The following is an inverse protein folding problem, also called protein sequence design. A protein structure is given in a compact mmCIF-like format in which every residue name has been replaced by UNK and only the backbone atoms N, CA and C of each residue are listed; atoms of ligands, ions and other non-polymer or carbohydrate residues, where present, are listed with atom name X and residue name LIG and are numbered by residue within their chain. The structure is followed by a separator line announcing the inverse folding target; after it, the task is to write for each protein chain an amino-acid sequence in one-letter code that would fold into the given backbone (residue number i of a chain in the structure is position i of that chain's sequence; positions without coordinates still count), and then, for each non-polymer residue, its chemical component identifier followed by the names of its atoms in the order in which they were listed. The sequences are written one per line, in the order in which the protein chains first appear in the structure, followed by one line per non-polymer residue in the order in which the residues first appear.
data_IF_901816498011
#
_entry.id   IF_901816498011
#
_cell.length_a   1.000
_cell.length_b   1.000
_cell.length_c   1.000
_cell.angle_alpha   90.00
_cell.angle_beta   90.00
_cell.angle_gamma   90.00
#
_symmetry.space_group_name_H-M   'P 1'
#
loop_
_entity.id
_entity.type
_entity.pdbx_description
1 polymer ?
#
# COMPACT_ATOMS: atom_id res chain seq x y z
N UNK A 1 -1.23 9.70 22.75
CA UNK A 1 -0.33 10.21 22.11
C UNK A 1 -1.60 11.07 21.28
N UNK A 2 -1.47 12.44 21.22
CA UNK A 2 -1.92 12.91 20.54
C UNK A 2 -1.29 13.04 18.79
N UNK A 3 -2.30 12.38 18.28
CA UNK A 3 -1.87 12.03 16.69
C UNK A 3 -1.29 13.46 15.93
N UNK A 4 -0.21 13.96 15.53
CA UNK A 4 -0.20 14.78 14.42
C UNK A 4 -0.72 14.57 13.46
N UNK A 5 -2.04 15.47 13.16
CA UNK A 5 -2.81 15.46 11.82
C UNK A 5 -2.02 16.67 10.86
N UNK A 6 -1.50 16.04 9.86
CA UNK A 6 -1.33 17.19 9.00
C UNK A 6 -1.81 17.77 7.96
N UNK A 7 -2.11 18.78 7.93
CA UNK A 7 -3.44 18.86 7.19
C UNK A 7 -3.06 19.78 5.75
N UNK A 8 -3.60 19.85 4.50
CA UNK A 8 -3.36 19.81 3.31
C UNK A 8 -2.36 21.24 3.41
N UNK A 9 -2.86 22.58 4.05
CA UNK A 9 -2.01 23.41 4.13
C UNK A 9 -0.60 23.12 4.33
N UNK A 10 -0.44 22.34 5.18
CA UNK A 10 1.24 21.83 5.69
C UNK A 10 1.49 20.73 3.99
N UNK A 11 0.89 20.13 3.67
CA UNK A 11 1.16 19.72 2.64
C UNK A 11 1.51 20.59 1.67
N UNK A 12 0.76 21.55 1.08
CA UNK A 12 0.77 22.57 0.23
C UNK A 12 2.12 23.61 0.40
N UNK A 13 2.24 23.73 2.12
CA UNK A 13 3.59 24.58 2.42
C UNK A 13 4.68 23.57 2.36
N UNK A 14 5.03 22.81 2.51
CA UNK A 14 6.24 21.68 2.18
C UNK A 14 6.48 21.65 0.87
N UNK A 15 5.11 21.11 -0.11
CA UNK A 15 5.87 21.66 -1.70
C UNK A 15 6.25 22.34 -2.05
N UNK A 16 5.66 23.36 -1.66
CA UNK A 16 5.85 25.06 -1.84
C UNK A 16 7.38 25.44 -1.25
N UNK A 17 7.17 24.97 0.14
CA UNK A 17 8.85 25.57 0.72
C UNK A 17 10.21 24.32 -0.34
N UNK A 18 9.58 23.45 -0.73
CA UNK A 18 10.45 22.71 -1.19
C UNK A 18 10.71 22.95 -2.85
N UNK A 19 9.66 23.34 -3.84
CA UNK A 19 10.12 23.87 -4.96
C UNK A 19 10.54 25.51 -4.38
N UNK A 20 10.50 25.85 -3.60
CA UNK A 20 11.59 27.57 -3.46
C UNK A 20 13.23 27.12 -3.34
N UNK A 21 12.97 26.07 -2.64
CA UNK A 21 14.60 25.33 -1.59
C UNK A 21 15.19 24.93 -3.04
N UNK A 22 14.30 24.18 -3.89
CA UNK A 22 15.03 24.22 -5.20
C UNK A 22 15.32 24.61 -6.39
N UNK A 23 14.43 26.22 -6.23
CA UNK A 23 14.84 27.03 -6.85
C UNK A 23 15.95 28.16 -6.62
N UNK A 24 16.41 28.42 -4.83
CA UNK A 24 16.83 28.99 -4.42
C UNK A 24 18.65 28.43 -3.59
N UNK A 25 18.44 26.95 -4.14
CA UNK A 25 19.64 26.55 -3.23
C UNK A 25 20.54 25.42 -4.93
N UNK A 26 21.65 25.66 -5.06
CA UNK A 26 22.42 24.69 -5.76
C UNK A 26 22.76 23.07 -5.21
N UNK A 27 21.93 22.82 -3.66
CA UNK A 27 22.19 21.62 -3.93
C UNK A 27 21.49 20.57 -3.32
N UNK A 28 21.11 19.52 -4.15
CA UNK A 28 19.60 18.71 -3.33
C UNK A 28 20.04 17.98 -1.85
N UNK A 29 21.24 17.68 -1.50
CA UNK A 29 21.48 17.52 -0.26
C UNK A 29 21.15 18.60 1.08
N UNK A 30 20.89 19.86 0.75
CA UNK A 30 20.41 20.83 1.06
C UNK A 30 18.85 20.76 1.58
N UNK A 31 17.66 20.56 0.02
CA UNK A 31 16.94 20.30 0.09
C UNK A 31 16.05 19.01 0.87
N UNK A 32 16.85 17.68 1.06
CA UNK A 32 16.70 15.98 1.63
C UNK A 32 16.70 16.74 3.21
N UNK A 33 18.17 17.68 3.96
CA UNK A 33 17.99 17.57 5.23
C UNK A 33 16.83 18.71 5.62
N UNK A 34 16.36 19.65 4.79
CA UNK A 34 15.54 20.90 5.33
C UNK A 34 14.40 19.82 5.17
N UNK A 35 13.98 19.25 4.31
CA UNK A 35 12.83 18.21 4.30
C UNK A 35 12.71 17.17 5.77
N UNK A 36 13.99 16.52 6.02
CA UNK A 36 13.97 15.51 7.56
C UNK A 36 13.96 16.50 8.48
N UNK A 37 14.73 17.83 8.63
CA UNK A 37 14.58 18.51 9.46
C UNK A 37 13.22 18.87 9.65
N UNK A 38 12.40 19.37 8.69
CA UNK A 38 11.05 19.61 8.90
C UNK A 38 10.12 18.94 9.16
N UNK A 39 10.11 17.78 8.88
CA UNK A 39 9.61 16.56 9.36
C UNK A 39 9.82 16.08 10.72
N UNK A 40 11.21 16.22 11.26
CA UNK A 40 11.20 15.73 12.87
C UNK A 40 10.96 17.28 13.48
N UNK A 41 11.13 18.30 12.99
CA UNK A 41 11.24 19.23 14.23
C UNK A 41 9.41 19.70 14.21
N UNK A 42 9.05 19.02 13.28
CA UNK A 42 7.15 18.77 13.20
C UNK A 42 6.43 17.74 14.36
N UNK A 43 7.50 17.04 14.45
CA UNK A 43 7.28 15.28 14.65
C UNK A 43 6.34 14.44 14.08
N UNK A 44 6.34 14.77 12.59
CA UNK A 44 6.15 13.65 11.16
C UNK A 44 6.94 12.51 11.01
N UNK A 45 6.37 11.39 11.04
CA UNK A 45 7.01 9.74 10.76
C UNK A 45 7.63 9.57 9.72
N UNK A 46 8.42 8.97 9.17
CA UNK A 46 9.36 8.57 8.13
C UNK A 46 8.52 8.17 7.02
N UNK A 47 7.04 7.75 7.30
CA UNK A 47 6.58 7.63 6.07
C UNK A 47 5.81 8.53 5.55
N UNK A 48 5.90 9.86 6.21
CA UNK A 48 5.78 11.05 5.14
C UNK A 48 7.06 11.67 4.42
N UNK A 49 7.99 10.95 4.60
CA UNK A 49 9.12 11.52 3.98
C UNK A 49 8.59 10.33 2.06
N UNK A 50 8.25 9.01 2.35
CA UNK A 50 8.54 8.02 1.57
C UNK A 50 6.84 8.51 0.48
N UNK A 51 6.09 9.04 0.94
CA UNK A 51 5.03 10.07 0.42
C UNK A 51 5.38 11.05 -0.89
N UNK A 52 6.20 11.69 0.40
CA UNK A 52 6.91 13.36 -0.56
C UNK A 52 7.50 12.58 -1.77
N UNK A 53 8.70 11.68 -1.13
CA UNK A 53 9.52 11.60 -2.45
C UNK A 53 8.85 10.53 -3.41
N UNK A 54 7.72 9.84 -3.57
CA UNK A 54 6.98 9.75 -4.53
C UNK A 54 6.47 10.37 -5.81
N UNK A 55 6.13 11.79 -4.51
CA UNK A 55 5.41 12.65 -5.59
C UNK A 55 5.77 13.68 -5.78
N UNK A 56 6.99 14.23 -5.25
CA UNK A 56 7.98 15.04 -5.78
C UNK A 56 8.51 15.35 -6.53
N UNK A 57 8.89 14.13 -7.65
CA UNK A 57 10.15 13.99 -8.46
C UNK A 57 11.44 14.08 -8.61
N UNK A 58 11.98 13.98 -7.09
CA UNK A 58 13.29 14.33 -6.53
C UNK A 58 14.14 12.65 -7.03
N UNK A 59 15.42 13.11 -7.61
CA UNK A 59 16.18 11.76 -8.49
C UNK A 59 17.33 11.33 -7.68
N UNK A 60 17.90 12.14 -6.34
CA UNK A 60 19.25 11.60 -6.02
C UNK A 60 18.85 11.85 -4.57
N UNK A 61 19.23 10.17 -3.75
CA UNK A 61 19.79 10.14 -2.37
C UNK A 61 20.58 8.87 -2.23
N UNK A 62 21.66 9.51 -2.41
CA UNK A 62 22.51 8.32 -2.77
C UNK A 62 24.04 8.78 -1.76
N UNK A 63 24.41 9.83 -0.70
CA UNK A 63 25.46 10.03 0.19
C UNK A 63 24.90 10.72 1.30
N UNK A 64 24.51 10.30 2.68
CA UNK A 64 24.49 10.43 4.24
C UNK A 64 24.37 9.50 4.81
N UNK A 65 24.28 8.18 4.20
CA UNK A 65 23.89 7.35 5.16
C UNK A 65 25.04 6.78 6.21
N UNK A 66 26.14 7.12 5.95
CA UNK A 66 27.24 6.27 6.90
C UNK A 66 27.86 7.24 8.10
N UNK A 67 27.03 8.48 8.00
CA UNK A 67 27.90 8.72 9.45
C UNK A 67 26.89 9.35 10.87
N UNK A 68 25.78 8.90 10.51
CA UNK A 68 24.63 9.35 12.03
C UNK A 68 23.96 8.28 12.55
N UNK A 69 25.13 7.50 13.34
CA UNK A 69 25.32 6.81 14.43
C UNK A 69 25.46 7.32 16.04
N UNK A 70 24.82 8.30 16.23
CA UNK A 70 24.94 9.23 17.66
C UNK A 70 24.14 10.13 17.68
N UNK A 71 23.27 10.00 19.05
CA UNK A 71 21.78 10.65 19.53
C UNK A 71 20.49 10.19 19.06
N UNK A 72 20.32 8.65 19.69
CA UNK A 72 18.77 8.63 20.81
C UNK A 72 18.54 8.00 21.57
N UNK A 73 19.27 8.03 22.99
CA UNK A 73 18.32 6.99 24.19
C UNK A 73 17.45 8.01 24.50
N UNK A 74 16.31 7.84 24.49
CA UNK A 74 15.01 8.48 26.02
C UNK A 74 13.95 7.66 25.53
N UNK A 75 13.70 6.95 26.76
CA UNK A 75 12.59 5.37 26.53
C UNK A 75 10.96 6.04 26.82
N UNK A 76 10.36 5.55 25.78
CA UNK A 76 8.79 5.63 26.27
C UNK A 76 8.29 4.49 26.07
N UNK A 77 7.66 4.58 27.26
CA UNK A 77 6.74 2.93 27.78
C UNK A 77 6.13 2.62 26.71
N UNK A 78 5.91 1.40 26.81
CA UNK A 78 4.91 -0.24 26.24
C UNK A 78 3.70 0.26 26.18
N UNK A 79 3.16 0.20 24.90
CA UNK A 79 1.37 -0.05 24.41
C UNK A 79 1.35 -1.77 23.89
N UNK A 80 0.90 -1.90 24.42
CA UNK A 80 0.51 -3.52 23.83
C UNK A 80 1.48 -4.21 23.37
N UNK A 81 2.15 -5.00 23.61
CA UNK A 81 3.07 -5.98 23.11
C UNK A 81 2.31 -7.76 22.91
N UNK A 82 1.34 -8.01 22.94
CA UNK A 82 1.14 -9.23 23.33
C UNK A 82 0.66 -9.50 21.45
N UNK A 83 -0.07 -8.97 21.06
CA UNK A 83 -0.21 -8.88 19.51
C UNK A 83 0.63 -8.63 18.37
N UNK A 84 1.41 -7.71 18.75
CA UNK A 84 2.45 -6.81 17.53
C UNK A 84 3.77 -8.16 17.37
N UNK A 85 3.95 -9.12 18.73
CA UNK A 85 5.10 -9.76 18.90
C UNK A 85 4.92 -11.40 17.99
N UNK A 86 3.65 -11.45 17.40
CA UNK A 86 3.20 -12.99 16.49
C UNK A 86 3.02 -12.59 14.83
N UNK A 87 2.66 -10.83 14.79
CA UNK A 87 3.15 -10.83 13.43
C UNK A 87 4.25 -10.86 13.14
N UNK A 88 5.37 -10.28 14.08
CA UNK A 88 7.33 -10.27 13.38
C UNK A 88 7.27 -11.86 13.45
N UNK A 89 7.12 -12.88 13.90
CA UNK A 89 7.23 -14.06 13.08
C UNK A 89 7.07 -14.67 12.07
N UNK A 90 6.12 -13.93 11.18
CA UNK A 90 5.89 -14.00 9.81
C UNK A 90 4.58 -15.00 9.69
N UNK A 91 4.60 -15.50 7.98
CA UNK A 91 2.64 -15.76 7.67
C UNK A 91 2.92 -17.22 8.17
N UNK A 92 4.05 -17.64 8.29
CA UNK A 92 4.07 -19.90 8.77
C UNK A 92 3.78 -20.16 9.85
N UNK A 93 3.31 -18.77 11.59
CA UNK A 93 2.99 -19.03 12.36
C UNK A 93 1.60 -18.34 12.66
N UNK A 94 1.17 -17.46 11.53
CA UNK A 94 -0.31 -16.89 11.69
C UNK A 94 -1.24 -18.22 12.25
N UNK A 95 -1.37 -19.08 11.44
CA UNK A 95 -2.36 -20.32 11.58
C UNK A 95 -2.54 -20.43 13.11
N UNK A 96 -1.61 -20.27 14.49
CA UNK A 96 -1.72 -20.60 15.44
C UNK A 96 -2.71 -19.56 16.36
N UNK A 97 -2.96 -17.92 15.99
CA UNK A 97 -4.05 -16.93 16.33
C UNK A 97 -5.17 -16.90 15.19
N UNK A 98 -4.77 -17.46 14.26
CA UNK A 98 -5.95 -16.83 13.34
C UNK A 98 -6.08 -18.44 12.55
N UNK A 99 -6.86 -19.35 12.95
CA UNK A 99 -6.64 -20.67 12.22
C UNK A 99 -7.39 -20.70 10.63
N UNK A 100 -7.89 -19.62 10.54
CA UNK A 100 -8.49 -19.11 9.15
C UNK A 100 -7.30 -18.63 8.03
N UNK A 101 -5.89 -18.91 8.49
CA UNK A 101 -4.91 -18.83 7.72
C UNK A 101 -4.87 -20.15 7.16
N UNK A 102 -5.54 -21.30 7.57
CA UNK A 102 -4.94 -22.87 6.54
C UNK A 102 -7.24 -22.63 5.52
N UNK A 103 -7.84 -21.57 5.63
CA UNK A 103 -9.20 -21.94 4.96
C UNK A 103 -8.70 -21.93 3.39
N UNK A 104 -9.90 -22.55 2.53
CA UNK A 104 -9.89 -22.83 1.18
C UNK A 104 -9.74 -21.20 0.37
N UNK A 105 -10.05 -20.07 1.00
CA UNK A 105 -9.70 -18.81 0.27
C UNK A 105 -9.05 -17.37 0.57
N UNK A 106 -8.11 -18.54 1.04
CA UNK A 106 -7.01 -17.23 1.41
C UNK A 106 -6.34 -16.73 0.57
N UNK A 107 -5.55 -15.51 0.48
CA UNK A 107 -5.23 -14.99 -0.75
C UNK A 107 -3.85 -14.74 -0.27
N UNK A 108 -2.64 -14.17 -0.73
CA UNK A 108 -2.42 -14.48 -2.33
C UNK A 108 -2.87 -15.50 -2.81
N UNK A 109 -2.25 -15.43 -3.88
CA UNK A 109 -2.96 -16.47 -5.60
C UNK A 109 -1.06 -16.33 -6.07
N UNK A 110 -0.99 -17.51 -7.35
CA UNK A 110 -0.65 -17.70 -8.29
C UNK A 110 -1.72 -17.07 -9.51
N UNK A 111 -1.61 -16.32 -10.16
CA UNK A 111 -2.39 -16.17 -11.22
C UNK A 111 -2.10 -16.24 -12.79
N UNK A 112 -2.57 -18.26 -12.94
CA UNK A 112 -1.91 -18.61 -13.63
C UNK A 112 -2.77 -18.58 -14.98
N UNK A 113 -2.55 -18.01 -16.06
CA UNK A 113 -2.84 -17.49 -17.19
C UNK A 113 -3.56 -18.20 -17.98
N UNK A 114 -2.82 -19.86 -18.00
CA UNK A 114 -3.58 -20.73 -18.88
C UNK A 114 -4.66 -21.35 -17.88
N UNK A 115 -5.18 -21.05 -16.76
CA UNK A 115 -5.55 -21.59 -15.74
C UNK A 115 -6.95 -20.50 -15.43
N UNK A 116 -6.83 -19.29 -16.03
CA UNK A 116 -7.73 -18.07 -15.90
C UNK A 116 -8.93 -18.10 -17.48
N UNK A 117 -10.07 -17.84 -16.04
CA UNK A 117 -11.14 -17.89 -17.56
C UNK A 117 -11.43 -16.27 -18.35
N UNK A 118 -11.44 -16.48 -19.43
CA UNK A 118 -12.25 -14.93 -19.79
C UNK A 118 -13.54 -14.89 -19.39
N UNK A 119 -14.27 -13.53 -19.03
CA UNK A 119 -15.66 -13.64 -18.85
C UNK A 119 -15.67 -12.33 -19.55
N UNK A 120 -16.61 -12.54 -20.52
CA UNK A 120 -17.46 -11.75 -21.52
C UNK A 120 -18.13 -10.40 -20.47
N UNK A 121 -18.76 -10.74 -19.30
CA UNK A 121 -19.67 -10.61 -18.65
C UNK A 121 -19.17 -9.08 -17.97
N UNK A 122 -17.85 -9.51 -17.23
CA UNK A 122 -16.85 -8.57 -16.36
C UNK A 122 -17.12 -7.27 -17.59
N UNK A 123 -17.50 -5.84 -16.75
CA UNK A 123 -17.51 -4.74 -17.52
C UNK A 123 -16.09 -4.17 -17.02
N UNK A 124 -16.60 -2.82 -17.64
CA UNK A 124 -15.00 -1.89 -16.91
C UNK A 124 -15.57 -1.79 -15.63
N UNK A 125 -13.85 -0.98 -14.43
CA UNK A 125 -14.45 -0.82 -13.31
C UNK A 125 -14.58 0.60 -14.08
N UNK A 126 -15.28 1.32 -13.17
CA UNK A 126 -15.57 2.80 -13.04
C UNK A 126 -14.93 3.68 -11.72
N UNK A 127 -14.27 4.20 -11.39
CA UNK A 127 -13.51 5.20 -10.62
C UNK A 127 -14.68 6.75 -10.37
N UNK A 128 -14.77 7.25 -9.33
CA UNK A 128 -15.28 8.23 -9.14
C UNK A 128 -14.22 9.34 -9.36
N UNK A 129 -13.79 10.16 -10.14
CA UNK A 129 -12.72 11.34 -10.10
C UNK A 129 -12.54 12.34 -9.26
N UNK A 130 -13.58 12.44 -8.50
CA UNK A 130 -13.28 13.33 -7.36
C UNK A 130 -12.42 13.08 -6.70
N UNK A 131 -11.64 14.38 -6.17
CA UNK A 131 -10.23 14.30 -5.85
C UNK A 131 -10.29 13.87 -4.37
N UNK A 132 -10.27 12.93 -3.73
CA UNK A 132 -10.65 12.21 -2.49
C UNK A 132 -9.16 13.05 -1.57
N UNK A 133 -9.69 13.59 -0.60
CA UNK A 133 -8.99 14.24 0.31
C UNK A 133 -7.66 13.25 0.95
N UNK A 134 -6.41 12.94 1.16
CA UNK A 134 -5.93 11.84 2.03
C UNK A 134 -6.07 12.57 3.75
N UNK A 135 -6.54 11.80 4.16
CA UNK A 135 -6.80 12.00 5.73
C UNK A 135 -5.24 11.69 6.47
N UNK A 136 -4.94 10.72 6.88
CA UNK A 136 -3.38 10.25 7.12
C UNK A 136 -2.93 9.56 6.78
N UNK A 137 -1.35 9.70 6.81
CA UNK A 137 -0.21 8.24 6.54
C UNK A 137 0.28 8.09 7.93
N UNK A 138 0.07 6.37 7.95
CA UNK A 138 0.47 5.97 8.92
C UNK A 138 1.34 4.65 8.84
N UNK A 139 2.10 4.55 9.47
CA UNK A 139 3.43 3.96 10.02
C UNK A 139 2.76 3.16 10.72
N UNK A 140 1.99 1.61 10.59
CA UNK A 140 1.52 0.35 11.70
C UNK A 140 2.24 -0.16 11.81
N UNK A 141 3.82 -0.84 11.47
CA UNK A 141 4.85 -1.45 11.44
C UNK A 141 4.98 -2.73 10.90
N UNK A 142 3.68 -2.91 9.66
CA UNK A 142 3.71 -3.81 9.13
C UNK A 142 3.44 -3.20 7.68
N UNK A 143 3.26 -1.67 6.82
CA UNK A 143 2.90 -1.07 5.88
C UNK A 143 3.16 0.19 6.04
N UNK A 144 3.54 1.00 5.27
CA UNK A 144 3.23 2.56 4.99
C UNK A 144 1.53 2.45 4.94
N UNK A 145 0.10 3.11 5.65
CA UNK A 145 -1.12 2.94 5.24
C UNK A 145 -1.34 4.48 5.00
N UNK A 146 -1.62 4.95 3.88
CA UNK A 146 -2.88 6.20 3.42
C UNK A 146 -4.23 6.04 3.43
N UNK A 147 -4.79 6.75 4.44
CA UNK A 147 -6.10 6.84 4.33
C UNK A 147 -7.06 7.93 4.03
N UNK A 148 -8.18 7.54 3.71
CA UNK A 148 -8.95 8.90 3.11
C UNK A 148 -9.83 8.67 3.68
N UNK A 149 -10.92 10.21 3.31
CA UNK A 149 -11.96 10.28 3.95
C UNK A 149 -13.06 10.00 2.90
N UNK A 150 -13.91 9.24 3.54
CA UNK A 150 -14.96 8.36 3.21
C UNK A 150 -16.58 8.66 3.42
N UNK A 151 -16.67 9.87 4.13
CA UNK A 151 -17.64 10.59 4.76
C UNK A 151 -18.25 11.40 4.04
N UNK A 152 -17.74 12.38 3.69
CA UNK A 152 -17.94 13.88 2.47
C UNK A 152 -17.99 13.38 0.92
N UNK A 153 -17.33 13.34 1.11
CA UNK A 153 -16.77 12.95 -0.72
C UNK A 153 -15.97 12.26 -1.32
N UNK A 154 -16.62 10.49 -1.15
CA UNK A 154 -15.69 9.44 -1.47
C UNK A 154 -15.03 9.13 -2.65
N UNK A 155 -14.25 8.48 -2.71
CA UNK A 155 -13.68 8.05 -4.06
C UNK A 155 -14.67 6.92 -4.17
N UNK A 156 -15.27 6.59 -4.81
CA UNK A 156 -16.15 4.75 -4.62
C UNK A 156 -15.91 4.34 -6.04
N UNK A 157 -15.60 3.30 -6.20
CA UNK A 157 -15.68 2.18 -6.97
C UNK A 157 -16.85 0.96 -7.42
N UNK A 158 -16.84 1.50 -8.39
CA UNK A 158 -18.32 0.24 -9.09
C UNK A 158 -17.62 -0.44 -10.40
N UNK A 159 -18.51 -1.15 -10.55
CA UNK A 159 -18.25 -1.67 -11.73
C UNK A 159 -17.64 -3.33 -12.06
N UNK A 160 -16.95 -3.78 -13.11
CA UNK A 160 -16.37 -5.37 -13.26
C UNK A 160 -17.32 -6.23 -12.31
N UNK A 161 -16.74 -6.69 -11.68
CA UNK A 161 -17.52 -8.13 -10.98
C UNK A 161 -17.92 -7.58 -9.50
N UNK A 162 -18.37 -6.30 -9.18
CA UNK A 162 -18.57 -5.94 -7.96
C UNK A 162 -20.32 -5.45 -8.24
N UNK A 163 -20.84 -5.90 -7.20
CA UNK A 163 -22.40 -5.64 -6.54
C UNK A 163 -22.35 -4.72 -5.57
N UNK A 164 -22.72 -3.05 -6.05
CA UNK A 164 -23.42 -1.96 -5.31
C UNK A 164 -21.72 -0.69 -5.93
N UNK A 165 -21.83 0.11 -4.59
CA UNK A 165 -21.09 1.06 -4.51
C UNK A 165 -19.81 0.94 -3.42
N UNK A 166 -18.65 0.58 -4.01
CA UNK A 166 -17.63 0.70 -2.72
C UNK A 166 -16.28 1.75 -2.61
N UNK A 167 -15.93 2.09 -1.33
CA UNK A 167 -15.82 3.67 -0.95
C UNK A 167 -14.22 2.86 -0.66
N UNK A 168 -13.37 4.04 -1.48
CA UNK A 168 -12.12 3.86 -0.77
C UNK A 168 -11.62 4.19 0.53
N UNK A 169 -11.09 3.30 1.15
CA UNK A 169 -10.63 3.97 2.75
C UNK A 169 -9.38 3.84 2.93
N UNK A 170 -8.43 3.20 1.86
CA UNK A 170 -7.05 3.26 2.14
C UNK A 170 -6.67 2.61 1.40
N UNK A 171 -4.95 2.86 1.02
CA UNK A 171 -4.18 2.06 0.53
C UNK A 171 -2.83 1.78 1.31
N UNK A 172 -2.10 0.91 0.70
CA UNK A 172 -1.14 0.02 1.33
C UNK A 172 0.08 -0.85 0.25
N UNK A 173 1.17 -0.63 0.68
CA UNK A 173 2.16 -1.54 -0.29
C UNK A 173 2.76 -2.85 0.29
N UNK A 174 2.98 -3.70 -0.52
CA UNK A 174 4.53 -4.56 -0.17
C UNK A 174 5.31 -4.65 -1.24
N UNK A 175 6.10 -5.09 -0.34
CA UNK A 175 7.36 -5.08 -1.13
C UNK A 175 8.74 -5.79 -0.65
N UNK A 176 9.69 -6.16 -1.39
CA UNK A 176 10.75 -7.20 -0.96
C UNK A 176 11.61 -6.24 -0.84
N UNK A 177 12.72 -6.89 -0.71
CA UNK A 177 14.48 -6.60 -0.68
C UNK A 177 14.74 -6.52 -1.50
N UNK A 178 16.33 -6.19 -2.17
CA UNK A 178 17.05 -5.66 -3.21
C UNK A 178 17.16 -6.91 -4.08
N UNK A 179 16.98 -8.15 -3.30
CA UNK A 179 17.57 -9.58 -4.21
C UNK A 179 16.26 -10.63 -4.52
N UNK A 180 14.61 -10.06 -3.99
CA UNK A 180 14.00 -10.69 -3.58
C UNK A 180 12.68 -10.37 -4.23
N UNK A 181 11.78 -10.71 -5.26
CA UNK A 181 10.55 -9.99 -5.32
C UNK A 181 9.52 -9.69 -4.46
N UNK A 182 8.63 -8.85 -4.30
CA UNK A 182 7.79 -8.18 -3.29
C UNK A 182 6.21 -7.90 -3.47
N UNK A 183 5.94 -8.77 -4.40
CA UNK A 183 4.39 -8.77 -4.71
C UNK A 183 4.01 -9.55 -3.76
N UNK A 184 2.61 -9.49 -4.06
CA UNK A 184 2.53 -10.83 -2.60
C UNK A 184 1.54 -11.52 -4.13
N UNK A 185 0.80 -11.04 -4.89
CA UNK A 185 -0.05 -12.47 -6.11
C UNK A 185 1.68 -12.61 -6.70
N UNK A 186 1.79 -13.41 -7.68
CA UNK A 186 2.57 -13.55 -8.65
C UNK A 186 1.79 -14.32 -9.82
N UNK A 187 2.39 -13.99 -11.36
CA UNK A 187 1.54 -14.26 -12.44
C UNK A 187 2.46 -15.24 -13.14
N UNK A 188 1.86 -16.84 -13.56
CA UNK A 188 2.45 -17.46 -13.96
C UNK A 188 3.82 -18.19 -13.36
N UNK A 189 3.87 -18.13 -11.98
CA UNK A 189 5.16 -18.25 -11.08
C UNK A 189 5.89 -17.23 -11.02
N UNK A 190 5.85 -16.22 -11.34
CA UNK A 190 6.53 -14.57 -11.79
C UNK A 190 6.22 -13.60 -10.42
N UNK A 191 6.81 -13.15 -9.42
CA UNK A 191 6.92 -12.25 -8.85
C UNK A 191 7.12 -10.91 -9.22
N UNK A 192 6.51 -9.63 -8.78
CA UNK A 192 6.67 -8.50 -9.44
C UNK A 192 7.87 -7.79 -8.37
N UNK A 193 8.50 -6.67 -8.18
CA UNK A 193 9.37 -5.63 -6.94
C UNK A 193 8.39 -5.24 -6.39
N UNK A 194 6.93 -5.11 -6.20
CA UNK A 194 5.89 -4.57 -5.19
C UNK A 194 4.94 -4.66 -5.65
N UNK A 195 3.69 -4.83 -4.70
CA UNK A 195 2.50 -4.43 -5.29
C UNK A 195 1.43 -3.81 -4.42
N UNK A 196 0.80 -2.92 -4.81
CA UNK A 196 0.44 -2.16 -4.21
C UNK A 196 -1.81 -2.00 -4.12
N UNK A 197 -2.08 -2.34 -3.08
CA UNK A 197 -3.57 -2.48 -2.31
C UNK A 197 -4.76 -1.61 -2.29
N UNK A 198 -5.15 -0.93 -3.19
CA UNK A 198 -6.12 -0.04 -2.99
C UNK A 198 -7.44 -0.75 -2.61
N UNK A 199 -8.03 -0.55 -0.77
CA UNK A 199 -8.81 -1.40 -0.47
C UNK A 199 -10.29 -0.50 -0.02
N UNK A 200 -11.19 -1.04 -0.39
CA UNK A 200 -12.54 -0.93 -0.29
C UNK A 200 -13.62 -0.95 0.29
N UNK A 201 -14.74 -0.65 0.58
CA UNK A 201 -15.96 -1.57 1.21
C UNK A 201 -16.87 -0.90 0.79
N UNK A 202 -18.03 -2.31 0.63
CA UNK A 202 -18.99 -2.14 -0.14
C UNK A 202 -19.84 -1.19 0.96
N UNK A 203 -20.54 0.04 0.52
CA UNK A 203 -21.06 0.96 1.25
C UNK A 203 -22.60 0.95 0.98
N UNK A 204 -22.83 0.38 -0.05
CA UNK A 204 -24.42 -0.31 -0.46
C UNK A 204 -24.83 -1.17 0.77
N UNK A 205 -24.56 -1.39 1.04
CA UNK A 205 -24.53 -3.19 1.96
C UNK A 205 -24.41 -2.75 3.74
N UNK A 206 -23.34 -2.20 4.00
CA UNK A 206 -22.74 -1.82 5.31
C UNK A 206 -22.56 -0.48 5.29
N UNK A 207 -23.44 -0.49 6.89
CA UNK A 207 -22.95 0.83 7.76
C UNK A 207 -21.15 1.61 7.74
N UNK A 208 -20.52 0.62 7.84
CA UNK A 208 -18.53 0.84 8.15
C UNK A 208 -17.68 -0.36 7.59
N UNK A 209 -16.87 0.32 7.29
CA UNK A 209 -15.34 -0.85 6.77
C UNK A 209 -15.47 -1.93 7.77
N UNK A 210 -15.67 -1.64 9.31
CA UNK A 210 -15.67 -2.57 10.34
C UNK A 210 -16.62 -3.68 10.71
N UNK A 211 -17.90 -3.06 9.56
CA UNK A 211 -18.68 -3.99 10.11
C UNK A 211 -18.53 -4.60 7.84
N UNK A 212 -18.13 -4.24 7.35
CA UNK A 212 -18.12 -5.01 6.01
C UNK A 212 -16.65 -5.94 6.14
N UNK A 213 -15.87 -5.79 6.41
CA UNK A 213 -14.46 -6.39 6.72
C UNK A 213 -14.63 -7.71 7.06
N UNK A 214 -15.79 -8.00 7.77
CA UNK A 214 -15.84 -9.18 8.26
C UNK A 214 -17.32 -10.42 7.54
N UNK A 215 -17.42 -9.45 6.49
CA UNK A 215 -18.50 -9.87 5.51
C UNK A 215 -18.09 -10.35 3.99
N UNK A 216 -18.47 -11.89 3.59
CA UNK A 216 -18.07 -12.38 2.46
C UNK A 216 -18.04 -11.54 0.83
N UNK A 217 -18.78 -10.40 1.04
CA UNK A 217 -18.44 -9.39 -0.02
C UNK A 217 -18.40 -7.94 0.26
N UNK A 218 -18.14 -7.85 1.48
CA UNK A 218 -17.99 -6.96 2.06
C UNK A 218 -16.49 -5.90 1.73
N UNK A 219 -15.68 -6.46 0.83
CA UNK A 219 -14.41 -5.70 0.65
C UNK A 219 -14.34 -6.10 -1.10
N UNK A 220 -14.01 -4.74 -1.72
CA UNK A 220 -13.02 -4.64 -2.88
C UNK A 220 -11.47 -4.31 -2.65
N UNK A 221 -10.45 -4.89 -3.26
CA UNK A 221 -8.99 -4.86 -3.38
C UNK A 221 -8.53 -4.61 -4.83
N UNK A 222 -8.69 -3.60 -5.22
CA UNK A 222 -7.81 -3.64 -6.30
C UNK A 222 -6.58 -3.91 -5.92
N UNK A 223 -5.03 -5.08 -7.17
CA UNK A 223 -3.84 -4.84 -6.68
C UNK A 223 -3.73 -4.40 -7.69
N UNK A 224 -2.06 -3.06 -8.07
CA UNK A 224 -1.71 -3.16 -8.94
C UNK A 224 0.08 -3.18 -8.79
N UNK A 225 0.09 -4.41 -9.52
CA UNK A 225 2.11 -4.79 -9.59
C UNK A 225 2.69 -3.71 -9.92
N UNK A 226 3.82 -3.64 -9.32
CA UNK A 226 4.93 -2.67 -8.90
C UNK A 226 5.90 -3.22 -10.09
N UNK A 227 6.44 -2.81 -11.38
CA UNK A 227 7.87 -2.84 -11.75
C UNK A 227 8.96 -1.64 -12.05
N UNK A 228 10.13 -1.64 -11.55
CA UNK A 228 11.36 -0.60 -11.70
C UNK A 228 11.84 -0.63 -13.03
N UNK A 229 11.07 0.50 -13.64
CA UNK A 229 11.34 1.29 -14.86
C UNK A 229 12.06 2.24 -14.86
N UNK A 230 12.21 3.23 -15.93
CA UNK A 230 12.89 4.50 -15.71
C UNK A 230 11.93 5.98 -15.27
N UNK A 231 10.70 5.37 -15.38
CA UNK A 231 9.63 6.42 -15.19
C UNK A 231 9.56 7.31 -14.27
N UNK A 232 9.15 8.64 -13.70
CA UNK A 232 8.80 9.25 -13.07
C UNK A 232 7.30 9.45 -12.86
N UNK A 233 6.64 9.65 -11.35
CA UNK A 233 5.49 9.65 -11.18
C UNK A 233 5.18 11.08 -10.44
N UNK A 234 3.72 12.31 -11.07
CA UNK A 234 3.68 13.39 -10.24
C UNK A 234 2.19 13.62 -9.47
N UNK A 235 2.41 14.19 -8.56
CA UNK A 235 0.89 14.12 -8.15
C UNK A 235 0.48 13.55 -7.22
N UNK A 236 -0.67 13.97 -5.95
CA UNK A 236 -1.43 12.62 -5.20
C UNK A 236 -3.14 12.76 -6.11
N UNK A 237 -3.12 11.96 -6.72
CA UNK A 237 -4.42 11.64 -6.88
C UNK A 237 -4.06 10.28 -6.87
N UNK A 238 -4.63 9.24 -6.12
CA UNK A 238 -5.14 7.73 -6.35
C UNK A 238 -5.11 7.10 -7.71
N UNK A 239 -5.44 7.83 -8.13
CA UNK A 239 -6.17 7.37 -10.04
C UNK A 239 -4.86 7.15 -11.11
N UNK A 240 -4.11 8.00 -10.63
CA UNK A 240 -2.96 8.41 -10.77
C UNK A 240 -1.61 6.49 -11.10
N UNK A 241 -1.73 6.22 -9.68
CA UNK A 241 -1.63 4.75 -9.16
C UNK A 241 -2.13 3.87 -10.43
N UNK A 242 -3.33 3.82 -10.92
CA UNK A 242 -3.71 2.60 -12.03
C UNK A 242 -2.83 2.89 -13.02
N UNK A 243 -2.57 1.67 -13.77
CA UNK A 243 -2.88 1.34 -14.44
C UNK A 243 -3.41 2.08 -16.34
N UNK A 244 -3.09 2.43 -16.98
CA UNK A 244 -3.71 2.85 -18.00
C UNK A 244 -4.65 1.84 -19.20
N UNK A 245 -4.33 0.43 -18.90
CA UNK A 245 -5.55 -0.67 -19.04
C UNK A 245 -6.48 -1.31 -18.00
N UNK A 246 -7.74 -1.14 -18.56
CA UNK A 246 -8.38 -1.52 -17.59
C UNK A 246 -8.68 -3.25 -17.69
N UNK A 247 -7.65 -3.93 -17.72
CA UNK A 247 -7.79 -5.25 -17.89
C UNK A 247 -7.63 -5.83 -16.42
N UNK A 248 -8.21 -6.72 -16.40
CA UNK A 248 -7.93 -7.24 -15.04
C UNK A 248 -8.49 -8.60 -14.73
N UNK A 249 -7.85 -9.47 -13.57
CA UNK A 249 -8.32 -10.67 -13.09
C UNK A 249 -9.07 -10.34 -11.90
N UNK A 250 -10.39 -11.10 -11.73
CA UNK A 250 -10.78 -10.94 -10.37
C UNK A 250 -11.26 -12.67 -10.21
N UNK A 251 -10.88 -12.91 -8.68
CA UNK A 251 -11.33 -14.25 -7.88
C UNK A 251 -12.14 -13.86 -6.42
N UNK A 252 -12.79 -14.40 -5.55
CA UNK A 252 -13.29 -14.19 -4.19
C UNK A 252 -12.07 -14.91 -3.16
N UNK A 253 -11.81 -13.83 -2.31
CA UNK A 253 -10.21 -14.27 -1.43
C UNK A 253 -10.11 -13.52 -0.16
N UNK A 254 -9.36 -13.59 0.57
CA UNK A 254 -9.01 -12.98 1.70
C UNK A 254 -8.26 -11.87 1.94
N UNK A 255 -8.21 -10.95 3.10
CA UNK A 255 -6.84 -10.19 3.49
C UNK A 255 -5.78 -11.14 3.42
N UNK A 256 -4.62 -10.34 3.27
CA UNK A 256 -3.21 -10.70 3.53
C UNK A 256 -2.57 -10.79 4.39
N UNK A 257 -2.93 -9.99 5.14
CA UNK A 257 -2.55 -9.72 6.69
C UNK A 257 -3.56 -10.10 7.57
N UNK A 258 -2.89 -10.74 9.10
CA UNK A 258 -4.47 -10.80 10.14
C UNK A 258 -5.38 -9.19 10.79
N UNK A 259 -6.19 -9.96 10.55
CA UNK A 259 -6.95 -11.77 10.65
C UNK A 259 -7.27 -12.61 9.87
N UNK A 260 -7.01 -12.31 8.53
CA UNK A 260 -6.93 -12.81 7.07
C UNK A 260 -8.55 -13.06 7.19
N UNK A 261 -9.55 -12.12 6.96
CA UNK A 261 -10.36 -12.73 6.62
C UNK A 261 -10.85 -12.99 5.32
N UNK A 262 -11.75 -14.22 5.20
CA UNK A 262 -12.50 -13.84 3.54
C UNK A 262 -13.29 -12.84 3.40
N UNK A 263 -13.21 -12.01 3.55
CA UNK A 263 -13.88 -11.01 2.53
C UNK A 263 -14.04 -9.92 1.65
N UNK A 264 -13.00 -10.76 1.16
CA UNK A 264 -12.80 -9.77 -0.56
C UNK A 264 -13.01 -10.25 -1.55
N UNK A 265 -13.46 -8.92 -2.50
CA UNK A 265 -13.12 -9.41 -3.85
C UNK A 265 -11.98 -8.99 -4.23
N UNK A 266 -11.00 -9.65 -5.22
CA UNK A 266 -9.43 -9.40 -5.24
C UNK A 266 -10.03 -8.86 -6.84
N UNK A 267 -9.45 -8.05 -7.54
CA UNK A 267 -9.51 -6.96 -8.69
C UNK A 267 -8.12 -6.51 -8.81
N UNK A 268 -7.38 -7.77 -9.97
CA UNK A 268 -5.71 -7.50 -10.01
C UNK A 268 -5.57 -6.73 -11.25
N UNK A 269 -5.02 -6.02 -11.34
CA UNK A 269 -4.58 -5.25 -12.52
C UNK A 269 -3.52 -5.99 -13.19
N UNK A 270 -3.93 -6.30 -14.92
CA UNK A 270 -3.20 -7.37 -15.50
C UNK A 270 -1.66 -6.21 -15.87
N UNK A 271 -1.86 -4.90 -16.53
CA UNK A 271 -1.08 -3.94 -16.09
C UNK A 271 -0.22 -3.65 -14.97
N UNK A 272 1.20 -3.77 -14.98
CA UNK A 272 1.75 -3.05 -14.13
C UNK A 272 2.29 -1.82 -13.74
N UNK A 273 2.19 -1.20 -12.84
CA UNK A 273 2.95 0.03 -12.99
C UNK A 273 4.38 -0.21 -12.93
N UNK A 274 4.48 1.39 -13.67
CA UNK A 274 6.17 1.33 -14.12
C UNK A 274 6.48 2.81 -13.14
N UNK A 275 7.48 2.26 -11.81
CA UNK A 275 7.86 3.41 -11.42
C UNK A 275 9.58 3.66 -11.42
N UNK A 276 10.46 4.16 -11.07
CA UNK A 276 11.58 4.60 -11.06
C UNK A 276 12.16 3.52 -10.06
N UNK A 277 13.66 3.40 -10.34
CA UNK A 277 14.55 2.44 -9.57
C UNK A 277 14.81 3.47 -8.20
N UNK A 278 14.89 4.57 -8.28
CA UNK A 278 15.09 5.52 -7.41
C UNK A 278 13.72 5.40 -6.38
N UNK A 279 12.78 5.60 -6.92
CA UNK A 279 10.74 5.61 -6.08
C UNK A 279 11.08 4.26 -5.43
N UNK A 280 11.55 2.78 -6.07
CA UNK A 280 11.35 1.65 -5.01
C UNK A 280 12.63 1.89 -4.22
N UNK A 281 13.48 1.99 -4.53
CA UNK A 281 14.66 2.53 -3.63
C UNK A 281 14.49 3.10 -2.48
N UNK A 282 13.58 4.49 -2.09
CA UNK A 282 13.34 4.83 -1.26
C UNK A 282 11.62 4.19 -0.41
N UNK A 283 11.12 3.19 -0.82
CA UNK A 283 9.97 2.59 -0.63
C UNK A 283 10.61 1.81 0.54
N UNK A 284 11.70 0.71 -0.53
CA UNK A 284 12.46 -0.50 0.32
C UNK A 284 14.09 0.31 1.29
N UNK A 285 13.79 1.68 1.63
CA UNK A 285 14.67 2.18 2.77
C UNK A 285 13.93 2.48 3.91
N UNK A 286 12.51 2.43 3.97
CA UNK A 286 11.73 2.75 4.80
C UNK A 286 12.10 2.17 6.20
N UNK A 287 12.31 2.71 7.25
CA UNK A 287 12.27 2.70 8.48
C UNK A 287 11.02 2.13 9.80
N UNK A 288 10.70 0.98 9.87
CA UNK A 288 9.53 1.02 11.42
C UNK A 288 9.95 0.86 12.47
N UNK A 289 8.93 1.07 13.82
CA UNK A 289 9.08 0.77 14.92
C UNK A 289 8.77 -0.34 14.99
N UNK A 290 9.68 -1.82 15.42
CA UNK A 290 8.96 -2.87 15.79
C UNK A 290 9.55 -3.29 16.65
N UNK A 291 8.88 -3.92 18.08
CA UNK A 291 9.44 -4.29 19.56
C UNK A 291 10.01 -2.79 19.82
N UNK A 292 10.22 -1.48 19.87
CA UNK A 292 10.41 -0.62 20.05
C UNK A 292 11.85 -0.62 19.72
N UNK A 293 12.29 -1.15 18.62
CA UNK A 293 13.35 -0.54 17.75
C UNK A 293 13.23 -0.19 16.45
N UNK A 294 13.27 0.72 15.65
CA UNK A 294 13.73 1.28 14.52
C UNK A 294 14.57 0.39 13.44
N UNK A 295 13.45 -0.98 12.59
CA UNK A 295 14.15 -1.91 11.58
C UNK A 295 13.78 -1.07 10.45
N UNK A 296 14.53 -1.36 9.51
CA UNK A 296 13.77 -1.43 7.90
C UNK A 296 13.18 -2.80 7.63
N UNK A 297 11.73 -2.00 7.22
CA UNK A 297 10.49 -3.44 6.94
C UNK A 297 10.90 -3.45 5.10
N UNK A 298 11.38 -4.97 5.49
CA UNK A 298 11.82 -5.57 3.82
C UNK A 298 10.77 -7.08 4.09
N UNK A 299 10.54 -7.33 2.92
CA UNK A 299 9.72 -8.70 3.08
C UNK A 299 8.76 -8.41 3.57
N UNK A 300 7.84 -7.21 3.36
CA UNK A 300 6.10 -7.34 3.81
C UNK A 300 4.89 -8.39 3.51
N UNK A 301 5.60 -9.05 2.22
CA UNK A 301 4.23 -10.20 1.58
C UNK A 301 4.06 -11.28 2.67
N UNK A 302 3.19 -11.50 2.15
CA UNK A 302 2.87 -13.04 2.53
C UNK A 302 2.71 -14.24 1.04
N UNK A 303 3.50 -15.25 1.23
CA UNK A 303 3.59 -16.34 0.45
C UNK A 303 2.46 -16.62 -0.33
N UNK A 304 2.05 -16.96 -1.60
CA UNK A 304 0.74 -17.55 -2.42
C UNK A 304 0.61 -19.25 -1.18
N UNK A 305 -1.27 -18.49 -1.78
CA UNK A 305 -2.10 -19.68 -0.71
C UNK A 305 -2.29 -20.72 -2.33
N UNK A 306 -3.09 -21.73 -1.53
CA UNK A 306 -3.48 -22.78 -2.85
C UNK A 306 -5.02 -22.30 -3.01
N UNK A 307 -5.25 -22.18 -4.52
CA UNK A 307 -6.28 -21.87 -5.53
C UNK A 307 -7.93 -22.72 -4.70
N UNK A 308 -7.50 -23.90 -4.41
CA UNK A 308 -8.31 -24.70 -4.04
C UNK A 308 -9.68 -24.87 -4.68
N UNK A 309 -9.50 -25.30 -6.20
CA UNK A 309 -10.84 -25.12 -6.86
C UNK A 309 -11.26 -23.56 -7.24
N UNK A 310 -11.59 -22.05 -6.45
CA UNK A 310 -11.81 -21.03 -7.17
C UNK A 310 -11.30 -20.66 -8.46
N UNK A 311 -12.13 -20.13 -8.97
CA UNK A 311 -12.18 -19.97 -10.41
C UNK A 311 -11.31 -18.38 -10.37
N UNK A 312 -10.55 -17.99 -11.38
CA UNK A 312 -9.78 -16.67 -11.43
C UNK A 312 -10.48 -16.89 -12.65
N UNK A 313 -11.49 -15.52 -12.65
CA UNK A 313 -12.01 -14.74 -14.02
C UNK A 313 -10.69 -13.66 -14.69
N UNK A 314 -11.19 -13.44 -15.68
CA UNK A 314 -10.38 -12.53 -16.69
C UNK A 314 -11.21 -11.42 -17.66
N UNK A 315 -11.04 -10.04 -17.53
CA UNK A 315 -11.76 -9.19 -18.58
C UNK A 315 -11.17 -9.30 -19.91
N UNK A 316 -10.29 -10.09 -20.12
CA UNK A 316 -9.55 -9.81 -21.22
C UNK A 316 -9.26 -11.70 -21.89
N UNK A 317 -8.81 -11.44 -22.94
CA UNK A 317 -8.52 -12.87 -23.74
C UNK A 317 -6.74 -12.80 -23.42
#
# INVERSE_FOLDING_TARGET
MELTVVSQSDIRTVVTSLRQALFTSQSESTVLAVSYHWCFKRGYSSAFLAVIILLSGLTTVNTMFTGGLRFLRLGHRLCSFKHARFLLRGPHTWVHQFPIAQSSRQSPVDLRSSETHFDAKLQPLNYDDKATSSRMLNNNGLSFKLSFDDSSDPCVLNGGPLDGDFRLNQLHMHWGCDKLPGSEHIVDGNAYAAELHMVHWNSSKYSSMQQAVTQPDGLAVIGVFIQGSKIELSGLNPLLLLPSSTAYWTYLGSLTTPPLHESVTWIVMKEPLSISKQQLKAIQSLYFLRSGKYERLLNNNRPPQPLAGRKIRASFK
#
